data_IF_682760755614
#
_entry.id   IF_682760755614
#
_cell.length_a   1.000
_cell.length_b   1.000
_cell.length_c   1.000
_cell.angle_alpha   90.00
_cell.angle_beta   90.00
_cell.angle_gamma   90.00
#
_symmetry.space_group_name_H-M   'P 1'
#
loop_
_entity.id
_entity.type
_entity.pdbx_description
1 polymer ?
#
# COMPACT_ATOMS: atom_id res chain seq x y z
N UNK A 1 -19.30 -0.40 13.98
CA UNK A 1 -17.56 -1.12 12.72
C UNK A 1 -16.82 -0.66 13.78
N UNK A 2 -15.71 -1.44 13.71
CA UNK A 2 -14.39 -0.89 14.83
C UNK A 2 -13.27 -0.32 13.92
N UNK A 3 -12.58 0.59 13.69
CA UNK A 3 -11.26 1.14 12.65
C UNK A 3 -10.58 -0.03 13.00
N UNK A 4 -9.77 -0.92 12.47
CA UNK A 4 -8.54 -1.41 12.41
C UNK A 4 -7.23 -0.28 12.74
N UNK A 5 -6.45 -0.08 13.56
CA UNK A 5 -5.45 0.55 13.60
C UNK A 5 -4.24 -0.19 12.80
N UNK A 6 -3.90 0.72 11.89
CA UNK A 6 -2.59 0.01 11.32
C UNK A 6 -1.24 1.12 11.44
N UNK A 7 0.12 0.41 11.82
CA UNK A 7 1.23 0.99 12.44
C UNK A 7 1.78 1.49 10.56
N UNK A 8 2.15 2.55 10.76
CA UNK A 8 2.60 3.06 9.43
C UNK A 8 4.10 3.27 9.59
N UNK A 9 5.19 2.58 8.69
CA UNK A 9 6.53 3.15 8.98
C UNK A 9 7.12 3.28 7.79
N UNK A 10 7.96 4.26 8.00
CA UNK A 10 8.81 4.64 6.58
C UNK A 10 8.24 5.03 5.56
N UNK A 11 8.44 4.55 4.33
CA UNK A 11 7.79 4.96 3.39
C UNK A 11 6.43 4.42 2.91
N UNK A 12 4.98 4.52 2.35
CA UNK A 12 3.70 4.08 2.45
C UNK A 12 3.34 4.07 1.02
N UNK A 13 3.37 2.94 0.31
CA UNK A 13 2.98 2.75 -0.92
C UNK A 13 1.40 2.09 -0.58
N UNK A 14 0.83 2.93 -1.51
CA UNK A 14 -0.76 3.18 -1.52
C UNK A 14 -1.31 2.26 -3.12
N UNK A 15 -1.52 1.28 -2.90
CA UNK A 15 -2.20 0.42 -4.54
C UNK A 15 -3.63 0.25 -4.42
N UNK A 16 -3.87 0.71 -5.74
CA UNK A 16 -5.11 0.65 -6.03
C UNK A 16 -5.56 -0.22 -7.56
N UNK A 17 -6.53 -1.41 -8.03
CA UNK A 17 -6.82 -1.57 -8.34
C UNK A 17 -6.86 -0.35 -9.93
N UNK A 18 -7.80 -0.30 -11.45
CA UNK A 18 -8.69 0.85 -12.18
C UNK A 18 -9.84 1.65 -11.24
N UNK A 19 -10.25 0.95 -10.20
CA UNK A 19 -11.71 1.72 -9.34
C UNK A 19 -10.97 2.32 -8.17
N UNK A 20 -10.01 1.94 -7.53
CA UNK A 20 -9.74 2.27 -6.49
C UNK A 20 -8.27 2.61 -6.30
N UNK A 21 -7.51 3.38 -7.55
CA UNK A 21 -6.80 3.96 -7.60
C UNK A 21 -7.04 5.74 -7.08
N UNK A 22 -8.00 6.25 -7.42
CA UNK A 22 -8.63 7.58 -6.86
C UNK A 22 -8.45 7.29 -5.52
N UNK A 23 -9.11 6.66 -4.80
CA UNK A 23 -9.29 6.20 -3.00
C UNK A 23 -7.50 6.12 -2.81
N UNK A 24 -6.71 5.23 -3.46
CA UNK A 24 -5.01 5.36 -3.21
C UNK A 24 -4.33 6.75 -3.27
N UNK A 25 -4.67 7.39 -4.53
CA UNK A 25 -4.53 8.73 -4.64
C UNK A 25 -4.67 9.92 -3.41
N UNK A 26 -6.24 9.64 -3.13
CA UNK A 26 -6.72 10.46 -2.05
C UNK A 26 -6.03 9.99 -1.34
N UNK A 27 -5.55 8.76 -0.29
CA UNK A 27 -5.15 8.28 0.95
C UNK A 27 -3.77 8.78 1.10
N UNK A 28 -2.78 8.86 -0.42
CA UNK A 28 -2.16 9.89 -0.32
C UNK A 28 -2.02 11.29 0.06
N UNK A 29 -2.67 11.76 -0.42
CA UNK A 29 -2.86 12.98 0.02
C UNK A 29 -3.17 13.91 1.49
N UNK A 30 -4.05 12.61 1.84
CA UNK A 30 -4.50 13.31 3.38
C UNK A 30 -3.04 12.46 4.32
N UNK A 31 -2.12 11.96 4.07
CA UNK A 31 -1.14 11.22 4.62
C UNK A 31 0.25 12.49 4.39
N UNK A 32 0.26 13.41 3.53
CA UNK A 32 0.93 13.93 3.25
C UNK A 32 0.11 15.08 4.26
N UNK A 33 -1.31 15.83 3.96
CA UNK A 33 -1.43 16.98 4.49
C UNK A 33 -1.76 16.60 6.09
N UNK A 34 -1.84 15.27 6.79
CA UNK A 34 -1.92 15.15 8.20
C UNK A 34 -0.82 14.53 9.15
N UNK A 35 -0.41 13.90 8.41
CA UNK A 35 0.87 13.48 9.27
C UNK A 35 2.46 13.88 8.21
N UNK A 36 2.50 14.63 7.08
CA UNK A 36 3.25 15.19 6.56
C UNK A 36 4.55 14.19 6.40
N UNK A 37 3.23 12.63 5.40
CA UNK A 37 4.69 11.66 5.45
C UNK A 37 4.98 11.36 3.94
N UNK A 38 5.80 10.58 3.47
CA UNK A 38 5.82 10.86 1.90
C UNK A 38 5.12 9.54 1.66
N UNK A 39 3.91 9.37 0.98
CA UNK A 39 3.53 8.60 0.44
C UNK A 39 3.94 7.96 -1.23
N UNK A 40 3.59 6.94 -1.49
CA UNK A 40 3.62 6.89 -2.79
C UNK A 40 2.38 6.33 -3.32
N UNK A 41 1.60 6.66 -4.50
CA UNK A 41 0.43 5.75 -4.92
C UNK A 41 0.78 5.32 -6.13
N UNK A 42 0.02 3.99 -6.67
CA UNK A 42 0.28 3.17 -7.84
C UNK A 42 -0.73 2.12 -8.46
N UNK A 43 -0.83 2.10 -9.59
CA UNK A 43 -1.81 1.29 -9.88
C UNK A 43 -0.89 -0.56 -9.49
N UNK A 44 -1.42 -1.40 -8.56
CA UNK A 44 -1.05 -2.67 -8.05
C UNK A 44 -0.13 -3.49 -9.25
N UNK A 45 -0.81 -3.15 -10.68
CA UNK A 45 0.80 -3.97 -11.60
C UNK A 45 1.65 -3.12 -11.71
N UNK A 46 1.64 -1.84 -11.51
CA UNK A 46 2.87 -0.55 -11.72
C UNK A 46 3.82 -0.66 -10.81
N UNK A 47 2.90 -0.64 -9.45
CA UNK A 47 4.31 -1.43 -8.07
C UNK A 47 4.90 -2.11 -8.16
N UNK A 48 4.50 -3.03 -9.28
CA UNK A 48 5.39 -4.69 -9.50
C UNK A 48 6.58 -4.42 -9.92
N UNK A 49 6.25 -3.21 -10.88
CA UNK A 49 7.33 -3.14 -11.79
C UNK A 49 8.24 -1.43 -11.72
N UNK A 50 8.13 -1.36 -10.22
CA UNK A 50 8.06 0.33 -9.79
C UNK A 50 8.32 0.13 -8.06
N UNK A 51 7.43 0.42 -8.10
CA UNK A 51 7.58 0.52 -5.93
C UNK A 51 8.07 -0.45 -5.42
N UNK A 52 7.88 -2.01 -5.91
CA UNK A 52 8.78 -2.94 -5.66
C UNK A 52 10.22 -3.16 -5.44
N UNK A 53 10.82 -2.38 -6.31
CA UNK A 53 12.32 -2.36 -6.67
C UNK A 53 13.03 -1.17 -5.64
N UNK A 54 12.29 -0.03 -5.16
CA UNK A 54 12.76 1.33 -4.64
C UNK A 54 12.23 0.87 -2.76
N UNK A 55 10.99 0.11 -2.63
CA UNK A 55 10.58 -0.28 -1.34
C UNK A 55 12.14 -1.10 -0.58
N UNK A 56 11.69 -0.35 0.74
CA UNK A 56 12.84 -0.97 1.79
C UNK A 56 12.43 -1.52 2.95
N UNK A 57 12.81 -2.75 3.30
CA UNK A 57 12.22 -3.80 4.25
C UNK A 57 11.69 -2.78 5.73
N UNK A 58 10.77 -2.80 6.33
CA UNK A 58 9.49 -2.20 7.15
C UNK A 58 8.95 -1.27 6.64
N UNK A 59 9.52 -0.40 5.19
CA UNK A 59 8.05 -0.07 4.45
C UNK A 59 6.48 -0.60 4.43
N UNK A 60 5.78 0.33 4.46
CA UNK A 60 4.57 -0.08 4.65
C UNK A 60 3.74 -0.04 3.01
N UNK A 61 2.86 -1.19 2.87
CA UNK A 61 2.36 -1.47 1.03
C UNK A 61 0.72 -1.48 1.85
N UNK A 62 -0.04 -0.72 1.29
CA UNK A 62 -1.54 -0.55 1.09
C UNK A 62 -2.29 -1.08 0.58
N UNK A 63 -3.05 -2.11 0.07
CA UNK A 63 -3.88 -2.71 -0.79
C UNK A 63 -5.20 -2.62 -0.63
N UNK A 64 -5.97 -1.26 -1.87
CA UNK A 64 -7.52 -1.35 -1.39
C UNK A 64 -8.11 -1.92 -2.41
N UNK A 65 -7.91 -3.61 -2.12
CA UNK A 65 -8.26 -4.62 -3.41
C UNK A 65 -8.41 -6.02 -1.83
N UNK A 66 -9.62 -5.79 -1.63
CA UNK A 66 -9.52 -7.07 -0.39
C UNK A 66 -9.53 -8.69 -0.69
N UNK A 67 -10.74 -8.11 -2.12
CA UNK A 67 -11.59 -9.52 -2.46
C UNK A 67 -10.74 -9.71 -3.46
N UNK A 68 -9.23 -9.89 -3.89
CA UNK A 68 -8.77 -11.18 -4.77
C UNK A 68 -7.36 -11.68 -4.37
N UNK A 69 -7.79 -12.92 -4.95
CA UNK A 69 -6.49 -14.13 -4.44
C UNK A 69 -5.31 -13.51 -4.81
N UNK A 70 -5.54 -12.80 -5.98
CA UNK A 70 -4.17 -12.51 -6.42
C UNK A 70 -3.27 -11.47 -5.80
N UNK A 71 -3.79 -10.65 -5.28
CA UNK A 71 -3.18 -10.04 -3.97
C UNK A 71 -3.30 -10.32 -2.92
N UNK A 72 -4.12 -11.53 -1.93
CA UNK A 72 -3.32 -12.31 -1.27
C UNK A 72 -1.92 -12.59 -1.31
N UNK A 73 -1.93 -12.96 -2.20
CA UNK A 73 -0.77 -13.73 -2.52
C UNK A 73 0.47 -12.56 -2.72
N UNK A 74 0.31 -11.57 -3.66
CA UNK A 74 1.24 -10.61 -3.46
C UNK A 74 2.02 -10.20 -1.83
N UNK A 75 0.41 -9.66 -0.78
CA UNK A 75 0.59 -9.44 0.61
C UNK A 75 2.11 -10.52 0.92
N UNK A 76 1.03 -12.08 1.19
CA UNK A 76 2.15 -13.07 1.59
C UNK A 76 4.01 -12.29 1.02
N UNK A 77 3.99 -12.57 -0.58
CA UNK A 77 5.41 -12.46 -0.47
C UNK A 77 6.16 -11.46 -0.23
N UNK A 78 5.39 -9.94 0.09
CA UNK A 78 5.97 -8.63 0.09
C UNK A 78 6.40 -8.56 1.85
N UNK A 79 5.11 -9.72 2.41
CA UNK A 79 5.42 -9.80 4.23
C UNK A 79 7.34 -10.76 4.11
N UNK A 80 7.25 -11.92 3.55
CA UNK A 80 8.11 -13.20 3.65
C UNK A 80 9.15 -11.85 3.23
N UNK A 81 9.54 -11.13 2.31
CA UNK A 81 10.76 -9.70 1.83
C UNK A 81 10.81 -9.07 3.35
N UNK A 82 10.11 -8.95 4.33
CA UNK A 82 9.76 -7.68 5.00
C UNK A 82 9.27 -6.59 5.05
N UNK A 83 8.62 -6.73 4.18
CA UNK A 83 7.50 -5.25 4.17
C UNK A 83 6.06 -5.73 4.77
N UNK A 84 5.73 -4.24 5.13
CA UNK A 84 4.60 -4.43 5.96
C UNK A 84 3.12 -4.14 4.89
N UNK A 85 2.94 -5.47 4.72
CA UNK A 85 1.70 -5.68 3.49
C UNK A 85 0.52 -5.60 4.32
N UNK A 86 -0.69 -4.73 3.79
CA UNK A 86 -2.19 -4.73 4.26
C UNK A 86 -3.01 -4.61 2.87
N UNK A 87 -4.27 -5.36 3.27
CA UNK A 87 -5.64 -5.45 2.33
C UNK A 87 -6.47 -4.64 3.13
N UNK A 88 -7.05 -3.83 2.31
CA UNK A 88 -7.67 -2.86 2.79
C UNK A 88 -9.25 -2.98 2.14
#
# INVERSE_FOLDING_TARGET
MQAEKIKIKNNVFLLGNQHTFPVAMYGAAKLYERLGTTAHYERIEQFSHMGLFCAKKGDTVIIFEKKNKHNLQLVKNLRKIGLNAILV
#
